data_IF_090590271713
#
_entry.id   IF_090590271713
#
_cell.length_a   1.000
_cell.length_b   1.000
_cell.length_c   1.000
_cell.angle_alpha   90.00
_cell.angle_beta   90.00
_cell.angle_gamma   90.00
#
_symmetry.space_group_name_H-M   'P 1'
#
loop_
_entity.id
_entity.type
_entity.pdbx_description
1 polymer ?
#
# COMPACT_ATOMS: atom_id res chain seq x y z
N UNK A 1 -19.78 28.30 -5.50
CA UNK A 1 -18.44 27.42 -6.61
C UNK A 1 -17.46 28.40 -6.54
N UNK A 2 -15.75 27.99 -6.09
CA UNK A 2 -15.45 28.93 -6.58
C UNK A 2 -14.50 28.99 -7.80
N UNK A 3 -14.43 30.75 -7.96
CA UNK A 3 -14.15 31.19 -9.27
C UNK A 3 -12.58 30.75 -9.41
N UNK A 4 -12.59 30.20 -10.49
CA UNK A 4 -10.79 30.40 -10.87
C UNK A 4 -10.08 31.64 -10.98
N UNK A 5 -8.64 31.40 -10.65
CA UNK A 5 -7.75 32.69 -10.80
C UNK A 5 -7.59 33.04 -12.59
N UNK A 6 -7.58 34.22 -12.74
CA UNK A 6 -7.35 35.15 -13.91
C UNK A 6 -6.19 34.91 -14.84
N UNK A 7 -4.71 34.54 -13.65
CA UNK A 7 -3.73 34.30 -14.40
C UNK A 7 -3.04 32.82 -13.60
N UNK A 8 -1.89 32.01 -14.29
CA UNK A 8 -1.50 30.87 -13.37
C UNK A 8 -0.74 31.73 -12.30
N UNK A 9 0.00 30.80 -11.30
CA UNK A 9 1.15 31.14 -10.71
C UNK A 9 1.97 31.20 -11.23
N UNK A 10 2.95 31.64 -10.18
CA UNK A 10 4.45 32.38 -10.60
C UNK A 10 5.48 31.12 -10.86
N UNK A 11 5.39 30.64 -9.59
CA UNK A 11 5.81 29.21 -10.07
C UNK A 11 5.08 28.00 -9.31
N UNK A 12 4.95 27.13 -10.29
CA UNK A 12 4.39 25.70 -10.23
C UNK A 12 4.86 24.22 -10.28
N UNK A 13 4.64 23.62 -9.03
CA UNK A 13 4.72 22.50 -9.17
C UNK A 13 3.91 21.54 -9.66
N UNK A 14 4.83 20.04 -10.12
CA UNK A 14 3.83 19.46 -11.58
C UNK A 14 3.55 18.31 -10.24
N UNK A 15 2.66 17.39 -9.91
CA UNK A 15 1.83 16.60 -9.78
C UNK A 15 2.92 15.32 -9.88
N UNK A 16 3.39 14.22 -9.33
CA UNK A 16 3.71 13.17 -9.89
C UNK A 16 3.01 11.97 -8.99
N UNK A 17 2.44 10.69 -9.33
CA UNK A 17 1.51 9.55 -8.86
C UNK A 17 3.20 8.92 -7.91
N UNK A 18 3.86 9.34 -6.97
CA UNK A 18 4.91 8.98 -6.04
C UNK A 18 4.44 8.13 -5.63
N UNK A 19 3.35 7.53 -4.71
CA UNK A 19 2.80 6.82 -3.99
C UNK A 19 2.71 5.14 -4.63
N UNK A 20 2.23 5.53 -5.97
CA UNK A 20 1.81 4.54 -7.05
C UNK A 20 3.02 3.65 -7.27
N UNK A 21 3.93 4.14 -7.65
CA UNK A 21 5.42 3.76 -8.20
C UNK A 21 6.08 3.44 -6.52
N UNK A 22 5.79 4.01 -5.75
CA UNK A 22 6.80 3.52 -4.47
C UNK A 22 5.69 1.99 -3.55
N UNK A 23 4.49 1.96 -4.37
CA UNK A 23 3.67 0.68 -3.76
C UNK A 23 4.49 -0.57 -4.65
N UNK A 24 4.64 0.31 -6.41
CA UNK A 24 5.34 -1.17 -7.17
C UNK A 24 6.68 -1.81 -6.93
N UNK A 25 7.43 -0.28 -6.17
CA UNK A 25 8.65 -0.73 -5.54
C UNK A 25 8.52 -1.80 -4.61
N UNK A 26 7.55 -1.43 -3.55
CA UNK A 26 7.76 -2.31 -2.40
C UNK A 26 7.44 -3.33 -3.00
N UNK A 27 6.50 -3.56 -3.85
CA UNK A 27 6.06 -5.16 -4.43
C UNK A 27 7.11 -5.35 -4.67
N UNK A 28 8.00 -5.21 -5.46
CA UNK A 28 9.26 -5.86 -6.29
C UNK A 28 10.04 -6.36 -5.19
N UNK A 29 10.24 -5.53 -4.31
CA UNK A 29 10.74 -5.76 -3.00
C UNK A 29 10.37 -7.03 -2.50
N UNK A 30 9.09 -7.20 -2.18
CA UNK A 30 8.24 -8.59 -1.64
C UNK A 30 9.10 -9.31 -2.60
N UNK A 31 8.89 -9.39 -3.63
CA UNK A 31 9.12 -10.26 -4.53
C UNK A 31 10.76 -10.65 -4.52
N UNK A 32 11.38 -9.75 -4.51
CA UNK A 32 12.98 -9.97 -4.75
C UNK A 32 14.02 -10.30 -3.49
N UNK A 33 12.87 -9.37 -2.22
CA UNK A 33 13.90 -9.84 -1.08
C UNK A 33 13.21 -10.76 -0.20
N UNK A 34 14.00 -11.59 0.83
CA UNK A 34 13.58 -12.09 1.76
C UNK A 34 12.97 -11.02 3.14
N UNK A 35 11.76 -10.75 3.68
CA UNK A 35 11.48 -9.64 4.45
C UNK A 35 10.61 -10.08 5.78
N UNK A 36 11.71 -10.46 6.51
CA UNK A 36 11.37 -11.19 7.77
C UNK A 36 10.55 -9.80 8.56
N UNK A 37 9.21 -9.89 9.02
CA UNK A 37 9.22 -8.44 9.83
C UNK A 37 9.50 -8.74 11.12
N UNK A 38 9.60 -7.38 11.98
CA UNK A 38 9.86 -7.46 13.25
C UNK A 38 9.06 -8.25 14.36
N UNK A 39 9.05 -7.83 15.26
CA UNK A 39 7.74 -8.70 16.43
C UNK A 39 6.60 -7.50 16.22
N UNK A 40 7.13 -6.29 16.06
CA UNK A 40 5.87 -5.54 16.05
C UNK A 40 5.58 -5.24 14.33
N UNK A 41 5.86 -6.58 13.67
CA UNK A 41 5.55 -6.14 11.99
C UNK A 41 6.08 -5.03 10.90
N UNK A 42 7.00 -4.45 11.57
CA UNK A 42 7.48 -3.61 10.66
C UNK A 42 8.80 -4.65 9.66
N UNK A 43 8.93 -3.72 8.69
CA UNK A 43 10.09 -3.86 8.36
C UNK A 43 11.53 -3.89 9.26
N UNK A 44 12.76 -4.51 9.11
CA UNK A 44 13.80 -4.41 9.55
C UNK A 44 14.86 -3.10 9.17
N UNK A 45 15.19 -2.88 10.48
CA UNK A 45 15.80 -1.57 9.07
C UNK A 45 17.16 -1.24 8.59
N UNK A 46 17.45 -2.68 8.45
CA UNK A 46 18.82 -3.33 7.37
C UNK A 46 17.75 -3.15 6.17
N UNK A 47 16.70 -3.38 6.08
CA UNK A 47 16.01 -3.76 4.25
C UNK A 47 15.69 -2.22 4.27
N UNK A 48 14.88 -1.58 5.43
CA UNK A 48 14.47 -0.43 5.27
C UNK A 48 15.27 0.75 4.73
N UNK A 49 16.63 0.44 5.53
CA UNK A 49 17.73 1.82 4.59
C UNK A 49 18.13 1.18 3.34
N UNK A 50 18.16 0.11 2.61
CA UNK A 50 18.10 -0.21 1.25
C UNK A 50 16.55 -0.06 0.32
N UNK A 51 15.57 0.35 0.95
CA UNK A 51 14.22 0.87 0.38
C UNK A 51 14.25 2.07 0.45
N UNK A 52 14.66 2.69 1.08
CA UNK A 52 14.57 4.18 1.13
C UNK A 52 15.24 5.16 -0.24
N UNK A 53 16.51 4.51 -0.37
CA UNK A 53 16.79 5.74 -1.85
C UNK A 53 15.76 5.02 -3.07
N UNK A 54 14.97 3.97 -2.92
CA UNK A 54 14.10 3.22 -4.06
C UNK A 54 12.85 3.74 -4.02
N UNK A 55 13.04 4.68 -2.75
CA UNK A 55 10.83 5.10 -2.58
C UNK A 55 11.54 6.50 -2.76
N UNK A 56 10.41 7.69 -3.20
CA UNK A 56 10.51 9.19 -3.40
C UNK A 56 9.54 10.21 -2.80
N UNK A 57 8.24 9.41 -1.90
CA UNK A 57 7.26 10.39 -1.34
C UNK A 57 8.14 10.79 0.01
N UNK A 58 7.50 11.99 0.09
CA UNK A 58 7.90 12.96 1.34
C UNK A 58 7.76 12.36 2.44
N UNK A 59 8.61 12.48 3.70
CA UNK A 59 9.19 11.95 4.86
C UNK A 59 7.94 11.99 5.45
N UNK A 60 7.82 11.21 6.58
CA UNK A 60 6.45 11.11 7.19
C UNK A 60 6.75 10.61 8.90
N UNK A 61 7.16 12.47 9.55
CA UNK A 61 7.82 12.86 10.92
C UNK A 61 6.56 12.28 12.09
N UNK A 62 6.65 11.66 13.02
CA UNK A 62 5.67 11.70 14.23
C UNK A 62 6.41 11.61 15.47
N UNK A 63 5.54 12.36 15.85
CA UNK A 63 6.29 13.37 17.68
C UNK A 63 6.93 11.53 18.50
N UNK A 64 5.91 10.55 18.06
CA UNK A 64 7.06 9.73 18.70
C UNK A 64 7.77 8.82 18.28
N UNK A 65 8.36 9.20 17.15
CA UNK A 65 9.31 9.00 16.40
C UNK A 65 10.54 9.77 15.58
N UNK A 66 12.04 9.72 15.96
CA UNK A 66 12.37 10.73 15.26
C UNK A 66 13.42 9.72 13.67
N UNK A 67 12.53 8.25 13.33
CA UNK A 67 12.38 7.99 12.17
C UNK A 67 11.05 8.39 11.07
N UNK A 68 11.68 8.40 9.81
CA UNK A 68 10.32 8.89 8.81
C UNK A 68 9.73 7.35 8.49
N UNK A 69 8.35 7.70 8.58
CA UNK A 69 7.24 6.75 9.00
C UNK A 69 6.82 6.18 7.61
N UNK A 70 7.03 7.07 6.90
CA UNK A 70 6.79 7.12 5.26
C UNK A 70 6.64 5.76 4.37
N UNK A 71 7.69 4.99 5.05
CA UNK A 71 7.81 3.35 4.84
C UNK A 71 6.63 2.43 5.47
N UNK A 72 6.98 2.82 6.97
CA UNK A 72 5.72 1.84 7.91
C UNK A 72 4.33 2.13 6.96
N UNK A 73 3.93 3.34 7.00
CA UNK A 73 2.80 4.00 6.37
C UNK A 73 2.31 2.64 5.23
N UNK A 74 3.46 2.77 4.51
CA UNK A 74 2.82 2.23 2.90
C UNK A 74 3.11 0.80 2.83
N UNK A 75 3.77 0.12 4.03
CA UNK A 75 3.39 -1.64 4.48
C UNK A 75 1.94 -1.88 5.12
N UNK A 76 1.88 -0.86 6.05
CA UNK A 76 0.34 -0.73 6.45
C UNK A 76 -0.73 -1.08 5.84
N UNK A 77 -0.39 0.25 4.49
CA UNK A 77 -1.39 0.40 3.37
C UNK A 77 -1.43 -0.67 2.63
N UNK A 78 -0.18 -1.68 2.24
CA UNK A 78 -0.49 -2.63 1.57
C UNK A 78 -0.62 -4.06 2.24
N UNK A 79 -0.56 -4.03 3.56
CA UNK A 79 -1.01 -5.12 4.63
C UNK A 79 -3.15 -4.89 4.68
N UNK A 80 -3.55 -3.43 4.82
CA UNK A 80 -4.82 -3.12 4.85
C UNK A 80 -5.27 -3.80 3.75
N UNK A 81 -4.60 -3.18 2.77
CA UNK A 81 -5.27 -3.91 0.86
C UNK A 81 -5.16 -4.96 0.56
N UNK A 82 -4.78 -6.18 1.49
CA UNK A 82 -3.99 -7.56 1.14
C UNK A 82 -3.41 -7.28 -0.09
N UNK A 83 -2.72 -6.58 -0.71
CA UNK A 83 -1.68 -6.38 -1.51
C UNK A 83 -0.26 -7.54 -1.01
N UNK A 84 0.06 -7.13 0.68
CA UNK A 84 0.89 -8.23 0.83
C UNK A 84 0.66 -8.45 2.19
N UNK A 85 0.64 -9.87 2.12
CA UNK A 85 0.12 -10.56 3.62
C UNK A 85 1.76 -11.29 4.54
N UNK A 86 1.68 -10.90 5.68
CA UNK A 86 2.64 -11.63 6.30
C UNK A 86 2.37 -13.07 6.28
N UNK A 87 2.95 -14.02 6.05
CA UNK A 87 3.07 -15.69 6.01
C UNK A 87 4.00 -16.10 7.47
N UNK A 88 2.64 -17.02 8.29
CA UNK A 88 3.44 -17.32 9.45
C UNK A 88 3.54 -19.06 9.08
N UNK A 89 4.58 -19.47 9.06
CA UNK A 89 4.58 -20.71 8.50
C UNK A 89 4.33 -21.59 9.91
N UNK A 90 3.27 -23.14 9.77
CA UNK A 90 2.98 -23.27 11.13
C UNK A 90 3.74 -24.44 11.52
N UNK A 91 5.31 -24.09 11.63
CA UNK A 91 6.30 -24.84 12.49
C UNK A 91 7.24 -24.10 12.99
N UNK A 92 7.50 -24.03 14.36
CA UNK A 92 8.08 -23.56 15.49
C UNK A 92 9.45 -22.62 15.20
N UNK A 93 10.26 -21.58 15.17
CA UNK A 93 11.53 -21.45 15.01
C UNK A 93 11.40 -20.79 13.35
N UNK A 94 10.39 -21.16 12.33
CA UNK A 94 10.51 -20.97 11.20
C UNK A 94 9.99 -19.03 11.18
N UNK A 95 10.67 -17.95 10.96
CA UNK A 95 10.17 -16.81 11.00
C UNK A 95 9.30 -16.36 10.37
N UNK A 96 8.49 -15.51 10.50
CA UNK A 96 7.12 -15.04 9.31
C UNK A 96 8.44 -14.21 8.18
N UNK A 97 7.34 -14.09 7.26
CA UNK A 97 7.92 -13.05 5.51
C UNK A 97 6.53 -12.65 5.13
N UNK A 98 7.04 -11.38 4.85
CA UNK A 98 6.17 -10.47 3.70
C UNK A 98 5.73 -11.54 2.11
N UNK A 99 4.81 -11.85 1.73
CA UNK A 99 4.83 -12.44 0.52
C UNK A 99 3.53 -11.91 -0.43
N UNK A 100 2.93 -11.61 -1.96
CA UNK A 100 2.25 -11.26 -2.29
C UNK A 100 1.24 -11.33 -1.70
N UNK A 101 -0.07 -10.93 -1.55
CA UNK A 101 -1.30 -11.03 -0.79
C UNK A 101 -1.95 -11.51 -1.51
N UNK A 102 -3.17 -11.54 -1.33
CA UNK A 102 -4.66 -11.94 -1.73
C UNK A 102 -5.11 -11.62 -3.40
N UNK A 103 -4.71 -10.16 -2.99
CA UNK A 103 -5.39 -9.14 -3.99
C UNK A 103 -4.94 -7.93 -4.58
N UNK A 104 -3.36 -8.83 -4.39
CA UNK A 104 -2.28 -8.25 -5.44
C UNK A 104 -2.76 -8.67 -7.41
N UNK A 105 -3.00 -9.90 -7.36
CA UNK A 105 -3.70 -10.19 -8.80
C UNK A 105 -4.99 -9.17 -9.51
N UNK A 106 -5.46 -8.93 -8.47
CA UNK A 106 -7.02 -7.80 -8.94
C UNK A 106 -6.23 -6.27 -8.88
N UNK A 107 -5.55 -5.67 -8.05
CA UNK A 107 -4.58 -4.50 -8.67
C UNK A 107 -3.71 -4.54 -9.21
N UNK A 108 -3.01 -5.43 -9.74
CA UNK A 108 -2.18 -5.61 -10.90
C UNK A 108 -2.71 -5.12 -12.13
N UNK A 109 -4.28 -5.46 -12.33
CA UNK A 109 -4.84 -5.40 -13.59
C UNK A 109 -5.23 -4.10 -13.84
N UNK A 110 -5.52 -3.49 -12.65
CA UNK A 110 -5.82 -1.85 -12.66
C UNK A 110 -4.59 -1.21 -13.51
N UNK A 111 -5.05 0.06 -14.12
CA UNK A 111 -4.22 0.84 -14.44
C UNK A 111 -4.12 2.03 -13.70
N UNK A 112 -3.18 3.36 -14.41
CA UNK A 112 -3.12 4.57 -13.14
C UNK A 112 -4.19 4.63 -12.42
N UNK A 113 -5.17 5.00 -13.48
CA UNK A 113 -6.79 5.84 -13.07
C UNK A 113 -7.09 4.65 -12.06
N UNK A 114 -6.74 3.84 -11.98
CA UNK A 114 -7.84 2.22 -11.23
C UNK A 114 -7.22 2.48 -9.94
N UNK A 115 -5.81 2.35 -10.12
CA UNK A 115 -4.81 2.30 -8.87
C UNK A 115 -5.14 3.37 -7.77
N UNK A 116 -4.71 4.33 -8.58
CA UNK A 116 -4.85 6.06 -7.79
C UNK A 116 -6.08 6.21 -7.21
N UNK A 117 -7.25 5.70 -7.73
CA UNK A 117 -8.92 5.31 -7.36
C UNK A 117 -8.84 4.49 -6.03
N UNK A 118 -8.52 3.75 -6.30
CA UNK A 118 -8.58 3.04 -5.20
C UNK A 118 -7.62 3.42 -3.99
N UNK A 119 -6.05 3.90 -4.24
CA UNK A 119 -5.84 4.06 -3.07
C UNK A 119 -6.56 5.55 -2.16
N UNK A 120 -7.01 6.74 -3.32
CA UNK A 120 -7.85 7.76 -3.13
C UNK A 120 -9.00 7.12 -1.97
N UNK A 121 -9.66 6.33 -2.08
CA UNK A 121 -10.59 5.52 -1.13
C UNK A 121 -10.36 5.35 -0.14
N UNK A 122 -9.15 4.44 0.23
CA UNK A 122 -8.27 4.24 1.16
C UNK A 122 -7.86 4.94 1.94
N UNK A 123 -6.84 6.50 1.59
CA UNK A 123 -6.81 7.46 2.10
C UNK A 123 -8.13 8.25 2.77
N UNK A 124 -9.32 8.41 2.25
CA UNK A 124 -10.41 8.64 2.90
C UNK A 124 -11.18 8.09 3.71
N UNK A 125 -10.98 6.53 3.50
CA UNK A 125 -11.61 6.13 4.99
C UNK A 125 -10.89 5.25 6.37
N UNK A 126 -9.57 5.16 5.42
CA UNK A 126 -8.39 4.68 6.87
C UNK A 126 -7.56 5.72 7.14
N UNK A 127 -7.28 4.92 8.73
CA UNK A 127 -6.30 6.21 9.70
C UNK A 127 -4.99 6.14 9.21
N UNK A 128 -4.89 4.60 8.80
CA UNK A 128 -3.52 4.13 8.40
C UNK A 128 -2.53 5.00 7.41
N UNK A 129 -3.12 6.19 7.15
CA UNK A 129 -2.33 6.88 6.23
C UNK A 129 -2.18 8.46 6.80
N UNK A 130 -0.97 9.01 6.74
CA UNK A 130 -0.60 10.23 7.47
C UNK A 130 -0.47 11.19 6.28
N UNK A 131 -1.20 12.83 6.40
CA UNK A 131 -0.28 13.38 5.68
C UNK A 131 1.06 14.87 6.23
N UNK A 132 1.78 15.18 5.43
CA UNK A 132 2.71 15.62 6.21
C UNK A 132 2.39 16.52 6.52
N UNK A 133 2.66 16.63 7.90
CA UNK A 133 2.81 17.73 9.04
C UNK A 133 3.26 19.49 8.78
N UNK A 134 2.84 20.38 8.11
CA UNK A 134 3.11 21.84 7.97
C UNK A 134 3.36 22.28 9.57
N UNK A 135 3.53 21.25 10.42
CA UNK A 135 3.67 21.85 12.30
C UNK A 135 5.40 22.46 12.29
N UNK A 136 5.52 23.88 11.56
CA UNK A 136 6.30 24.22 12.42
C UNK A 136 5.89 25.33 13.63
N UNK A 137 6.43 24.53 14.40
CA UNK A 137 6.67 25.12 15.89
C UNK A 137 6.92 26.32 16.19
N UNK A 138 6.33 27.69 15.96
CA UNK A 138 6.75 29.34 15.98
C UNK A 138 7.62 29.12 16.79
N UNK A 139 8.91 29.47 16.03
CA UNK A 139 10.70 29.78 16.61
C UNK A 139 10.34 30.72 17.51
N UNK A 140 9.60 31.49 17.93
CA UNK A 140 9.15 32.34 19.12
C UNK A 140 8.42 31.82 19.82
N UNK A 141 8.02 31.49 20.56
CA UNK A 141 7.11 30.99 21.59
C UNK A 141 6.46 32.52 22.61
N UNK A 142 5.82 33.24 22.42
CA UNK A 142 5.49 34.42 23.32
C UNK A 142 5.46 34.48 24.22
N UNK A 143 7.00 34.47 24.89
CA UNK A 143 6.96 34.52 26.38
C UNK A 143 8.19 33.67 26.60
N UNK A 144 9.48 34.44 27.06
CA UNK A 144 10.07 33.46 27.54
C UNK A 144 9.90 33.42 29.20
N UNK A 145 9.49 32.30 29.60
CA UNK A 145 9.35 31.79 31.13
C UNK A 145 9.32 30.01 30.56
N UNK A 146 10.23 29.07 31.64
CA UNK A 146 10.20 27.88 31.75
C UNK A 146 9.01 27.18 31.97
N UNK A 147 7.85 27.30 31.52
CA UNK A 147 6.80 26.91 31.93
C UNK A 147 5.75 26.09 30.64
N UNK A 148 6.88 25.09 29.83
CA UNK A 148 5.78 24.10 29.53
C UNK A 148 5.11 23.53 30.42
N UNK A 149 4.45 24.04 30.82
CA UNK A 149 3.05 24.00 31.64
C UNK A 149 2.21 23.06 31.05
N UNK A 150 2.28 22.03 31.06
CA UNK A 150 1.24 20.83 30.53
C UNK A 150 -0.14 21.13 30.90
N UNK A 151 -0.20 21.76 31.90
CA UNK A 151 -1.32 22.68 32.59
C UNK A 151 -2.16 23.94 31.59
N UNK A 152 -1.25 24.34 30.54
CA UNK A 152 -1.26 25.47 30.14
C UNK A 152 -2.32 25.64 29.07
N UNK A 153 -3.42 26.74 28.72
CA UNK A 153 -4.39 26.16 28.12
C UNK A 153 -3.62 26.52 26.19
N UNK A 154 -2.76 26.77 26.10
CA UNK A 154 -2.47 26.77 24.66
C UNK A 154 -1.29 25.24 24.36
N UNK A 155 -1.10 25.13 25.17
CA UNK A 155 -0.04 23.78 25.19
C UNK A 155 -1.32 22.42 24.97
N UNK A 156 -2.41 22.38 25.98
CA UNK A 156 -3.62 22.04 26.08
C UNK A 156 -4.22 21.84 24.50
N UNK A 157 -4.68 23.06 24.01
CA UNK A 157 -5.63 23.26 22.74
C UNK A 157 -4.19 22.71 21.61
N UNK A 158 -2.97 22.84 21.50
CA UNK A 158 -1.90 22.25 20.31
C UNK A 158 -1.74 20.79 20.71
N UNK A 159 -2.12 20.37 21.67
CA UNK A 159 -1.76 18.42 22.33
C UNK A 159 -3.39 17.92 22.10
N UNK A 160 -4.41 19.00 21.79
CA UNK A 160 -5.75 18.96 21.74
C UNK A 160 -5.88 18.68 20.35
N UNK A 161 -5.07 19.30 19.55
CA UNK A 161 -5.28 20.01 17.99
C UNK A 161 -4.70 18.12 17.38
N UNK A 162 -3.55 17.69 17.37
CA UNK A 162 -3.02 16.59 17.28
C UNK A 162 -3.87 15.26 17.96
N UNK A 163 -4.49 15.79 18.72
CA UNK A 163 -5.37 14.12 19.29
C UNK A 163 -7.33 14.49 19.13
N UNK A 164 -7.58 15.62 18.58
CA UNK A 164 -9.05 15.75 18.08
C UNK A 164 -9.33 16.18 16.98
N UNK A 165 -8.28 15.98 15.87
CA UNK A 165 -8.46 15.73 14.83
C UNK A 165 -9.24 15.31 13.70
N UNK A 166 -10.41 15.34 13.21
CA UNK A 166 -11.05 14.08 12.48
C UNK A 166 -10.54 14.35 11.35
N UNK A 167 -9.53 13.69 10.51
CA UNK A 167 -8.74 13.43 9.63
C UNK A 167 -9.52 12.71 8.10
N UNK A 168 -10.66 12.28 8.69
CA UNK A 168 -11.44 11.10 8.04
C UNK A 168 -12.60 12.34 7.46
N UNK A 169 -13.10 13.24 8.15
CA UNK A 169 -14.27 14.27 7.82
C UNK A 169 -13.34 15.56 7.46
N UNK A 170 -12.48 15.72 7.42
CA UNK A 170 -11.52 16.78 6.59
C UNK A 170 -11.74 16.30 5.45
N UNK A 171 -11.18 14.97 5.21
CA UNK A 171 -10.95 14.38 3.98
C UNK A 171 -11.94 14.72 3.07
N UNK A 172 -12.92 13.90 3.38
CA UNK A 172 -14.09 13.99 2.86
C UNK A 172 -14.68 15.75 2.46
N UNK A 173 -14.92 16.67 3.19
CA UNK A 173 -15.02 17.91 3.14
C UNK A 173 -14.07 18.21 1.72
N UNK A 174 -12.72 18.20 1.90
CA UNK A 174 -12.33 18.47 0.60
C UNK A 174 -12.10 17.81 -0.31
N UNK A 175 -12.35 16.45 -0.50
CA UNK A 175 -12.91 16.11 -2.08
C UNK A 175 -13.81 16.32 -2.58
N UNK A 176 -15.35 16.61 -1.42
CA UNK A 176 -16.53 17.85 -2.30
C UNK A 176 -16.16 18.67 -2.69
N UNK A 177 -14.92 19.37 -2.18
CA UNK A 177 -15.05 21.14 -2.86
C UNK A 177 -14.50 21.02 -3.66
N UNK A 178 -13.10 19.76 -4.09
CA UNK A 178 -12.30 19.92 -5.30
C UNK A 178 -13.71 19.26 -6.29
N UNK A 179 -14.24 18.42 -6.10
CA UNK A 179 -15.37 17.72 -6.65
C UNK A 179 -16.29 18.74 -8.21
N UNK A 180 -15.95 19.89 -7.25
CA UNK A 180 -16.46 21.58 -7.78
C UNK A 180 -15.59 22.31 -9.24
N UNK A 181 -14.44 21.90 -8.55
CA UNK A 181 -13.48 22.38 -9.73
C UNK A 181 -12.91 21.82 -10.82
N UNK A 182 -13.17 22.62 -11.72
CA UNK A 182 -12.82 22.55 -13.86
C UNK A 182 -11.40 22.00 -13.77
N UNK A 183 -11.43 21.11 -14.55
CA UNK A 183 -10.06 20.52 -15.19
C UNK A 183 -9.22 21.80 -15.67
N UNK A 184 -8.14 21.90 -15.27
CA UNK A 184 -7.09 22.99 -16.07
C UNK A 184 -7.48 24.67 -16.09
N UNK A 185 -7.69 24.47 -14.70
CA UNK A 185 -7.95 26.02 -13.94
C UNK A 185 -7.22 26.04 -12.61
N UNK A 186 -6.74 27.23 -12.55
CA UNK A 186 -6.05 27.28 -11.24
C UNK A 186 -7.22 27.82 -10.28
N UNK A 187 -6.66 27.51 -8.80
CA UNK A 187 -7.97 28.10 -7.85
C UNK A 187 -7.00 28.47 -6.70
N UNK A 188 -7.57 29.58 -5.68
CA UNK A 188 -6.90 29.82 -4.51
C UNK A 188 -7.11 29.23 -3.80
N UNK A 189 -5.87 28.52 -2.65
CA UNK A 189 -6.19 28.01 -1.49
C UNK A 189 -7.07 28.74 -0.37
N UNK A 190 -6.35 30.04 -0.43
CA UNK A 190 -7.28 30.75 0.92
C UNK A 190 -8.62 31.13 0.43
N UNK A 191 -8.94 30.96 -0.49
CA UNK A 191 -10.47 30.83 -0.98
C UNK A 191 -11.20 29.34 -0.93
N UNK A 192 -10.78 28.09 -1.21
CA UNK A 192 -11.05 27.08 -0.69
C UNK A 192 -11.04 26.87 0.25
N UNK A 193 -10.25 27.62 1.14
CA UNK A 193 -10.36 27.57 3.15
C UNK A 193 -10.93 28.12 3.57
N UNK A 194 -11.45 29.21 3.06
CA UNK A 194 -12.62 30.05 3.29
C UNK A 194 -13.88 29.78 3.10
N UNK A 195 -13.86 29.00 2.31
CA UNK A 195 -15.34 28.19 1.23
C UNK A 195 -15.64 26.83 2.40
N UNK A 196 -14.51 26.52 2.72
CA UNK A 196 -14.97 25.42 3.83
C UNK A 196 -15.05 25.50 5.48
N UNK A 197 -14.22 26.73 6.16
CA UNK A 197 -14.85 27.19 6.98
C UNK A 197 -15.86 27.80 7.05
N UNK A 198 -16.85 28.49 5.93
CA UNK A 198 -17.86 29.06 5.87
C UNK A 198 -19.44 27.81 6.34
N UNK A 199 -18.90 26.87 5.10
CA UNK A 199 -19.60 25.51 5.29
C UNK A 199 -19.58 25.01 6.75
N UNK A 200 -18.06 24.81 7.09
CA UNK A 200 -18.20 23.66 7.97
C UNK A 200 -16.57 23.75 9.46
N UNK A 201 -16.73 24.73 9.74
CA UNK A 201 -15.79 25.24 10.44
C UNK A 201 -15.28 24.41 11.62
N UNK A 202 -15.96 23.65 11.94
CA UNK A 202 -15.68 22.21 12.42
C UNK A 202 -14.74 21.11 12.21
N UNK A 203 -15.31 21.12 10.90
CA UNK A 203 -14.95 19.56 10.01
C UNK A 203 -14.05 18.72 9.78
N UNK A 204 -13.30 19.05 10.70
CA UNK A 204 -11.96 18.58 10.93
C UNK A 204 -12.10 17.67 12.48
N UNK A 205 -13.13 17.92 13.23
CA UNK A 205 -12.79 17.58 14.65
C UNK A 205 -13.65 16.54 15.38
N UNK A 206 -12.84 15.40 15.63
CA UNK A 206 -13.57 14.39 16.61
C UNK A 206 -14.24 14.92 18.29
N UNK A 207 -15.43 14.31 18.13
CA UNK A 207 -16.53 13.65 19.23
C UNK A 207 -15.82 14.58 20.45
N UNK A 208 -16.24 16.10 20.10
CA UNK A 208 -16.62 16.66 21.35
C UNK A 208 -18.16 16.56 22.06
N UNK A 209 -18.32 17.08 23.64
CA UNK A 209 -19.84 17.26 24.16
C UNK A 209 -20.41 18.37 23.37
N UNK A 210 -22.04 18.16 23.40
CA UNK A 210 -22.68 19.42 23.25
C UNK A 210 -22.16 20.68 23.07
N UNK A 211 -21.65 20.92 24.25
CA UNK A 211 -21.72 22.18 24.84
C UNK A 211 -20.36 22.33 24.24
N UNK A 212 -19.10 21.85 24.03
CA UNK A 212 -17.81 22.25 24.07
C UNK A 212 -17.62 22.54 22.52
N UNK A 213 -18.57 21.72 21.69
CA UNK A 213 -18.70 21.91 20.16
C UNK A 213 -19.49 23.20 20.06
N UNK A 214 -20.82 23.46 21.02
CA UNK A 214 -20.84 25.21 20.61
C UNK A 214 -20.34 26.29 20.86
N UNK A 215 -19.21 25.95 21.66
CA UNK A 215 -18.24 26.69 22.42
C UNK A 215 -17.34 27.50 21.27
N UNK A 216 -16.63 25.76 20.66
CA UNK A 216 -15.58 26.10 20.00
C UNK A 216 -16.09 26.38 18.63
N UNK A 217 -17.59 26.28 18.16
CA UNK A 217 -18.01 26.37 16.64
C UNK A 217 -18.07 28.16 16.93
N UNK A 218 -18.77 28.83 17.79
CA UNK A 218 -18.31 30.20 17.90
C UNK A 218 -17.03 30.72 17.91
N UNK A 219 -16.61 29.89 18.78
CA UNK A 219 -14.66 30.70 18.80
C UNK A 219 -14.66 30.67 17.08
N UNK A 220 -14.63 29.85 16.53
CA UNK A 220 -13.86 29.28 15.24
C UNK A 220 -14.83 30.28 14.00
N UNK A 221 -15.58 30.38 14.16
CA UNK A 221 -16.81 31.46 13.73
C UNK A 221 -16.24 32.98 13.73
N UNK A 222 -15.80 33.67 14.96
CA UNK A 222 -15.51 34.61 15.22
C UNK A 222 -14.50 35.17 14.89
N UNK A 223 -13.23 34.41 14.56
CA UNK A 223 -12.21 34.15 13.67
C UNK A 223 -11.45 33.65 12.79
N UNK A 224 -11.55 34.01 11.45
CA UNK A 224 -10.66 33.22 10.27
C UNK A 224 -9.39 32.94 10.84
N UNK A 225 -8.65 33.63 11.12
CA UNK A 225 -7.00 33.58 11.80
C UNK A 225 -6.70 32.98 12.57
N UNK A 226 -7.87 32.54 13.58
CA UNK A 226 -7.92 31.67 14.60
C UNK A 226 -8.17 30.61 13.96
N UNK A 227 -9.28 30.02 12.97
CA UNK A 227 -9.67 29.04 12.50
C UNK A 227 -8.55 28.68 11.89
N UNK A 228 -8.13 29.25 10.89
CA UNK A 228 -6.58 29.03 9.83
C UNK A 228 -4.95 28.38 10.91
N UNK A 229 -5.12 29.03 11.66
CA UNK A 229 -4.06 28.57 12.79
C UNK A 229 -4.19 27.07 13.19
N UNK A 230 -5.36 27.11 13.05
CA UNK A 230 -5.79 25.65 14.50
C UNK A 230 -6.50 24.11 12.96
N UNK A 231 -7.10 24.37 11.75
CA UNK A 231 -7.43 23.42 11.52
C UNK A 231 -7.43 23.71 9.85
N UNK A 232 -6.92 24.65 9.14
CA UNK A 232 -6.68 25.10 7.59
C UNK A 232 -5.42 24.27 7.18
N UNK A 233 -4.55 24.50 8.41
CA UNK A 233 -3.11 23.40 8.06
C UNK A 233 -3.49 22.15 7.99
N UNK A 234 -4.78 21.48 8.19
CA UNK A 234 -5.04 20.20 7.82
C UNK A 234 -5.18 20.11 6.57
N UNK A 235 -5.90 20.65 5.83
CA UNK A 235 -6.46 20.89 4.62
C UNK A 235 -5.32 21.18 3.59
N UNK A 236 -4.40 21.99 4.44
CA UNK A 236 -3.08 22.85 3.31
C UNK A 236 -1.89 21.41 3.18
N UNK A 237 -1.86 20.35 4.17
CA UNK A 237 -1.17 19.37 4.34
C UNK A 237 -1.57 18.29 3.72
N UNK A 238 -3.17 18.34 3.23
CA UNK A 238 -3.40 17.58 2.40
C UNK A 238 -3.62 17.65 1.06
N UNK A 239 -3.57 18.78 0.70
CA UNK A 239 -2.78 18.84 -0.85
C UNK A 239 -1.75 18.70 -1.04
N UNK A 240 -0.42 19.62 -0.06
CA UNK A 240 0.92 19.56 0.08
C UNK A 240 1.61 17.85 -0.34
N UNK A 241 0.76 16.91 0.28
CA UNK A 241 1.42 16.16 0.75
C UNK A 241 0.62 14.67 -0.28
N UNK A 242 -0.25 14.35 0.21
CA UNK A 242 -1.70 13.19 -0.55
C UNK A 242 -1.71 12.95 -1.77
N UNK A 243 -2.85 14.00 -1.61
CA UNK A 243 -3.25 14.55 -3.12
C UNK A 243 -2.63 15.18 -3.97
N UNK A 244 -1.61 15.79 -3.56
CA UNK A 244 -0.30 16.12 -4.59
C UNK A 244 0.61 14.61 -5.14
N UNK A 245 1.08 13.71 -3.94
CA UNK A 245 2.19 12.83 -4.07
C UNK A 245 1.25 11.32 -5.15
N UNK A 246 -0.43 11.51 -5.11
CA UNK A 246 -1.28 10.83 -6.07
C UNK A 246 -1.60 11.11 -7.38
N UNK A 247 -0.97 12.53 -7.61
CA UNK A 247 -1.16 13.29 -8.80
C UNK A 247 -2.55 13.97 -9.02
N UNK A 248 -3.05 13.95 -7.86
CA UNK A 248 -4.56 14.84 -8.04
C UNK A 248 -4.52 15.96 -8.36
N UNK A 249 -3.40 16.75 -7.49
CA UNK A 249 -3.67 18.14 -7.41
C UNK A 249 -2.18 19.10 -7.92
N UNK A 250 -1.98 19.65 -9.07
CA UNK A 250 -0.96 20.43 -9.25
C UNK A 250 -1.07 21.49 -7.99
N UNK A 251 0.37 21.73 -7.67
CA UNK A 251 0.28 23.25 -6.70
C UNK A 251 1.53 24.41 -7.28
N UNK A 252 0.61 25.50 -6.99
CA UNK A 252 1.08 26.95 -7.40
C UNK A 252 1.56 27.93 -6.42
N UNK A 253 2.76 28.36 -6.35
CA UNK A 253 3.68 29.43 -5.46
C UNK A 253 3.87 30.48 -6.03
N UNK A 254 3.75 31.41 -5.43
CA UNK A 254 4.13 32.94 -5.06
C UNK A 254 5.79 32.96 -5.57
N UNK A 255 6.67 32.08 -5.08
CA UNK A 255 8.00 32.11 -5.52
C UNK A 255 8.01 30.52 -5.55
N UNK A 256 9.76 30.61 -5.90
CA UNK A 256 10.02 28.87 -6.60
C UNK A 256 10.10 28.32 -5.05
N UNK A 257 9.65 27.32 -4.26
CA UNK A 257 10.16 26.62 -3.12
C UNK A 257 11.74 26.02 -3.00
N UNK A 258 12.32 26.55 -3.95
CA UNK A 258 13.76 25.67 -4.11
C UNK A 258 14.57 27.29 -3.74
N UNK A 259 13.71 28.53 -3.91
CA UNK A 259 14.43 29.68 -3.81
C UNK A 259 14.72 29.63 -1.99
N UNK A 260 16.36 29.37 -2.18
CA UNK A 260 17.20 28.69 -0.81
C UNK A 260 17.12 30.32 0.32
N UNK A 261 16.34 31.43 -0.11
CA UNK A 261 16.42 33.09 0.75
C UNK A 261 15.06 33.18 1.57
N UNK A 262 13.96 31.92 1.41
CA UNK A 262 12.96 32.31 2.15
C UNK A 262 12.64 30.85 2.27
N UNK A 263 12.94 30.14 3.40
CA UNK A 263 12.53 29.40 4.18
C UNK A 263 11.33 29.15 4.68
N UNK A 264 10.67 30.18 5.43
CA UNK A 264 8.99 30.53 6.02
C UNK A 264 8.65 30.79 4.97
N UNK A 265 8.06 30.66 3.72
CA UNK A 265 7.30 30.86 2.79
C UNK A 265 6.82 29.29 2.02
N UNK A 266 6.76 28.31 2.26
CA UNK A 266 6.24 27.03 1.25
C UNK A 266 5.19 26.71 1.61
N UNK A 267 3.97 27.10 1.87
CA UNK A 267 2.83 26.85 1.75
C UNK A 267 2.13 26.75 0.17
N UNK A 268 1.97 26.20 -0.70
CA UNK A 268 0.58 26.41 -1.80
C UNK A 268 -0.26 27.45 -1.62
N UNK A 269 -0.17 28.48 -2.92
CA UNK A 269 -1.14 29.48 -2.49
C UNK A 269 -2.35 29.15 -3.66
N UNK A 270 -2.22 28.21 -4.42
CA UNK A 270 -3.04 27.79 -5.65
C UNK A 270 -2.73 26.44 -5.82
N UNK A 271 -4.18 25.37 -5.90
CA UNK A 271 -4.33 24.22 -6.85
C UNK A 271 -4.97 24.33 -8.59
N UNK A 272 -4.31 23.10 -8.57
CA UNK A 272 -5.19 22.86 -10.15
C UNK A 272 -5.09 21.29 -10.20
N UNK A 273 -6.65 20.99 -10.20
CA UNK A 273 -6.53 19.38 -10.62
C UNK A 273 -6.27 19.09 -11.92
N UNK A 274 -5.44 18.22 -11.64
CA UNK A 274 -4.88 17.52 -13.09
C UNK A 274 -5.90 16.69 -13.46
N UNK A 275 -5.08 16.32 -15.13
CA UNK A 275 -5.98 15.47 -15.66
C UNK A 275 -6.06 13.93 -15.60
N UNK A 276 -6.04 14.18 -14.62
CA UNK A 276 -6.02 12.48 -13.55
C UNK A 276 -6.76 12.55 -12.57
N UNK A 277 -6.46 13.20 -11.78
CA UNK A 277 -7.56 14.23 -10.81
C UNK A 277 -8.39 14.12 -11.22
N UNK A 278 -9.03 14.88 -11.69
CA UNK A 278 -10.86 14.80 -12.60
C UNK A 278 -11.28 13.44 -13.14
N UNK A 279 -10.42 12.64 -13.73
CA UNK A 279 -10.88 11.34 -13.79
C UNK A 279 -11.48 10.24 -13.00
N UNK A 280 -10.53 10.60 -11.37
CA UNK A 280 -11.06 9.84 -10.68
C UNK A 280 -11.76 10.80 -9.60
N UNK A 281 -11.58 12.00 -9.23
CA UNK A 281 -13.11 12.61 -8.57
C UNK A 281 -14.27 12.65 -9.22
N UNK A 282 -14.52 12.57 -10.49
CA UNK A 282 -15.72 12.22 -11.04
C UNK A 282 -16.27 10.99 -11.32
N UNK A 283 -15.47 10.29 -10.91
CA UNK A 283 -15.66 8.38 -11.37
C UNK A 283 -16.63 8.33 -12.00
N UNK A 284 -15.43 8.44 -13.60
CA UNK A 284 -15.44 8.42 -14.97
C UNK A 284 -15.63 7.22 -15.25
N UNK A 285 -16.92 6.13 -15.26
CA UNK A 285 -16.65 5.03 -16.10
C UNK A 285 -16.57 4.83 -17.23
N UNK A 286 -15.03 4.06 -17.15
CA UNK A 286 -14.89 3.65 -18.70
C UNK A 286 -15.71 3.09 -19.78
N UNK A 287 -15.96 3.64 -20.87
CA UNK A 287 -16.41 3.23 -21.76
C UNK A 287 -15.56 1.64 -22.21
N UNK A 288 -16.33 0.52 -22.58
CA UNK A 288 -15.36 -0.38 -22.87
C UNK A 288 -15.07 -0.16 -24.31
N UNK A 289 -15.40 0.57 -25.07
CA UNK A 289 -14.77 1.13 -26.59
C UNK A 289 -13.78 1.63 -26.21
N UNK A 290 -13.34 2.87 -25.15
CA UNK A 290 -11.88 3.11 -25.01
C UNK A 290 -10.72 2.43 -24.65
N UNK A 291 -11.34 1.00 -23.65
CA UNK A 291 -10.29 -0.04 -23.70
C UNK A 291 -9.64 -1.14 -24.71
N UNK A 292 -10.53 -1.34 -26.09
CA UNK A 292 -10.31 -1.97 -27.03
C UNK A 292 -9.68 -1.36 -27.68
N UNK A 293 -9.10 -0.16 -27.83
CA UNK A 293 -8.49 0.94 -28.84
C UNK A 293 -7.09 1.55 -28.36
N UNK A 294 -6.94 1.93 -27.04
CA UNK A 294 -5.78 1.91 -25.96
C UNK A 294 -5.08 0.71 -25.88
N UNK A 295 -5.61 -0.38 -25.50
CA UNK A 295 -4.99 -1.47 -25.02
C UNK A 295 -4.51 -2.29 -26.22
N UNK A 296 -4.78 -2.42 -27.38
CA UNK A 296 -4.45 -2.67 -28.95
C UNK A 296 -2.98 -2.34 -29.31
N UNK A 297 -2.45 -0.99 -28.76
CA UNK A 297 -1.56 -0.81 -29.46
C UNK A 297 -0.64 0.00 -28.56
N UNK A 298 -0.14 -0.22 -27.37
CA UNK A 298 0.76 0.39 -26.34
C UNK A 298 1.65 -0.77 -26.21
N UNK A 299 2.33 -1.31 -26.95
CA UNK A 299 4.18 -2.26 -26.50
C UNK A 299 4.60 -0.91 -25.94
N UNK A 300 4.79 -1.12 -24.09
CA UNK A 300 6.00 0.36 -23.56
C UNK A 300 6.65 -0.26 -23.10
N UNK A 301 7.24 -1.51 -23.35
CA UNK A 301 8.45 -2.35 -22.91
C UNK A 301 9.67 -2.40 -23.86
N UNK A 302 10.77 -1.93 -23.85
CA UNK A 302 11.84 -2.11 -24.69
C UNK A 302 12.60 -3.14 -23.61
N UNK A 303 12.72 -4.83 -24.32
CA UNK A 303 13.43 -5.80 -23.56
C UNK A 303 15.06 -5.60 -24.51
N UNK A 304 16.56 -4.68 -23.86
CA UNK A 304 17.93 -4.81 -24.07
C UNK A 304 18.61 -5.76 -24.37
N UNK A 305 19.40 -6.02 -25.32
CA UNK A 305 20.57 -7.17 -25.36
C UNK A 305 21.15 -7.22 -23.69
N UNK A 306 20.94 -6.27 -22.93
CA UNK A 306 21.67 -6.23 -21.63
C UNK A 306 20.96 -6.81 -20.59
N UNK A 307 19.92 -7.14 -20.75
CA UNK A 307 19.06 -7.60 -20.01
C UNK A 307 17.80 -6.79 -18.71
N UNK A 308 18.35 -5.48 -19.31
CA UNK A 308 17.76 -4.44 -19.00
C UNK A 308 16.17 -4.32 -19.58
N UNK A 309 15.02 -3.93 -18.72
CA UNK A 309 13.70 -4.26 -19.38
C UNK A 309 13.74 -2.44 -19.26
N UNK A 310 13.25 -1.48 -20.22
CA UNK A 310 12.71 -0.39 -20.32
C UNK A 310 11.30 0.10 -20.34
N UNK A 311 10.51 0.26 -19.56
CA UNK A 311 8.92 0.77 -19.53
C UNK A 311 9.09 2.22 -19.38
N UNK A 312 8.62 3.09 -21.03
CA UNK A 312 9.04 4.23 -21.12
C UNK A 312 7.93 5.16 -20.72
N UNK A 313 6.88 4.60 -20.52
CA UNK A 313 5.18 5.12 -19.98
C UNK A 313 4.43 4.25 -18.84
N UNK A 314 3.91 5.25 -18.00
CA UNK A 314 3.41 4.60 -16.84
C UNK A 314 1.99 3.21 -17.28
N UNK A 315 2.59 1.83 -17.25
CA UNK A 315 1.83 0.85 -18.17
C UNK A 315 2.39 0.46 -17.07
N UNK A 316 1.07 0.06 -15.64
CA UNK A 316 0.98 -0.03 -14.45
C UNK A 316 0.62 -1.77 -14.44
N UNK A 317 -0.63 -2.28 -15.41
CA UNK A 317 -0.44 -3.12 -16.00
C UNK A 317 0.77 -4.80 -16.27
N UNK A 318 1.42 -3.96 -17.11
CA UNK A 318 3.27 -4.40 -17.89
C UNK A 318 3.58 -4.44 -16.76
N UNK A 319 3.65 -3.15 -15.57
CA UNK A 319 4.40 -3.32 -14.60
C UNK A 319 4.69 -4.51 -13.78
N UNK A 320 3.35 -4.75 -13.08
CA UNK A 320 3.26 -5.53 -12.36
C UNK A 320 3.11 -6.86 -12.66
N UNK A 321 3.07 -7.08 -14.13
CA UNK A 321 3.87 -8.78 -15.08
C UNK A 321 4.90 -8.80 -14.92
N UNK A 322 6.07 -8.00 -14.50
CA UNK A 322 7.55 -8.18 -14.48
C UNK A 322 7.90 -8.47 -13.42
N UNK A 323 7.42 -7.58 -12.33
CA UNK A 323 7.70 -7.32 -10.96
C UNK A 323 8.63 -9.09 -10.29
N UNK A 324 7.37 -9.88 -10.81
CA UNK A 324 7.73 -11.27 -9.71
C UNK A 324 9.12 -11.36 -10.27
N UNK A 325 10.00 -11.42 -11.46
CA UNK A 325 10.50 -11.58 -12.54
C UNK A 325 12.12 -11.33 -12.61
N UNK A 326 11.64 -9.73 -12.61
CA UNK A 326 13.11 -8.68 -12.77
C UNK A 326 12.95 -7.81 -11.71
N UNK A 327 14.06 -7.48 -11.66
CA UNK A 327 14.91 -6.37 -10.10
C UNK A 327 14.46 -5.20 -10.41
N UNK A 328 13.97 -4.79 -9.44
CA UNK A 328 13.69 -3.00 -10.07
C UNK A 328 14.56 -2.39 -9.69
N UNK A 329 15.29 -1.46 -10.68
CA UNK A 329 16.23 -0.78 -10.43
C UNK A 329 15.87 0.97 -10.37
N UNK A 330 14.61 1.52 -10.71
CA UNK A 330 14.06 2.36 -10.65
C UNK A 330 12.50 2.41 -11.25
N UNK A 331 11.37 2.77 -10.74
CA UNK A 331 10.09 2.71 -10.58
C UNK A 331 9.59 4.03 -10.79
N UNK A 332 8.92 4.74 -12.12
CA UNK A 332 8.56 6.10 -12.43
C UNK A 332 7.63 5.79 -13.38
N UNK A 333 7.42 7.36 -13.92
CA UNK A 333 7.12 7.79 -14.96
C UNK A 333 7.74 6.90 -16.35
N UNK A 334 8.94 6.41 -16.49
CA UNK A 334 9.58 5.38 -17.18
C UNK A 334 10.37 4.70 -16.08
N UNK A 335 10.51 3.55 -16.09
CA UNK A 335 10.97 2.49 -15.18
C UNK A 335 12.18 1.72 -15.86
N UNK A 336 12.82 1.47 -15.31
CA UNK A 336 14.28 0.44 -15.23
C UNK A 336 13.77 -0.98 -14.32
N UNK A 337 14.29 -1.83 -14.83
CA UNK A 337 14.40 -3.31 -14.47
C UNK A 337 15.27 -3.77 -14.97
N UNK A 338 15.96 -4.89 -14.24
CA UNK A 338 17.19 -5.89 -14.66
C UNK A 338 16.37 -7.23 -14.35
N UNK A 339 16.68 -8.20 -15.38
CA UNK A 339 16.50 -9.25 -15.47
C UNK A 339 18.04 -10.21 -14.98
N UNK A 340 17.84 -10.93 -14.44
CA UNK A 340 18.78 -11.82 -13.29
C UNK A 340 18.80 -13.43 -13.72
N UNK A 341 19.21 -14.43 -13.17
CA UNK A 341 19.61 -15.39 -12.86
C UNK A 341 18.40 -15.40 -11.60
N UNK A 342 19.10 -15.01 -10.73
CA UNK A 342 18.47 -14.81 -9.43
C UNK A 342 16.85 -14.16 -9.44
N UNK A 343 16.55 -13.42 -10.10
CA UNK A 343 15.12 -12.77 -10.59
C UNK A 343 14.33 -13.47 -10.76
N UNK A 344 14.72 -14.53 -12.02
CA UNK A 344 13.90 -15.42 -12.83
C UNK A 344 13.43 -16.37 -11.77
N UNK A 345 14.58 -17.13 -11.01
CA UNK A 345 14.09 -18.37 -10.18
C UNK A 345 13.49 -18.01 -9.35
N UNK A 346 13.44 -16.62 -8.71
CA UNK A 346 12.14 -16.09 -8.11
C UNK A 346 10.77 -15.98 -8.35
N UNK A 347 10.78 -15.62 -9.89
CA UNK A 347 9.72 -15.46 -10.21
C UNK A 347 9.22 -16.81 -11.17
N UNK A 348 9.69 -17.63 -11.27
CA UNK A 348 9.66 -18.74 -11.14
C UNK A 348 9.02 -19.76 -9.69
N UNK A 349 9.76 -19.38 -8.97
CA UNK A 349 8.70 -19.92 -7.64
C UNK A 349 7.98 -19.33 -7.17
N UNK A 350 6.89 -18.44 -7.85
CA UNK A 350 5.22 -17.47 -8.01
C UNK A 350 5.06 -18.99 -8.77
N UNK A 351 5.51 -19.95 -9.40
CA UNK A 351 4.50 -20.58 -9.87
C UNK A 351 4.59 -20.60 -11.11
N UNK A 352 5.40 -19.54 -11.92
CA UNK A 352 5.33 -19.61 -14.07
C UNK A 352 6.41 -19.86 -14.06
N UNK A 353 6.11 -21.04 -15.21
CA UNK A 353 7.14 -21.52 -16.20
C UNK A 353 7.68 -20.07 -16.89
N UNK A 354 9.05 -20.26 -17.02
CA UNK A 354 9.89 -19.66 -18.07
C UNK A 354 8.97 -19.57 -19.63
N UNK A 355 8.28 -20.68 -20.38
CA UNK A 355 7.51 -20.31 -21.00
C UNK A 355 6.14 -19.05 -20.82
N UNK A 356 5.75 -19.08 -20.01
CA UNK A 356 5.04 -18.02 -19.68
C UNK A 356 5.82 -16.50 -19.30
N UNK A 357 6.96 -16.14 -18.96
CA UNK A 357 7.79 -15.55 -18.44
C UNK A 357 8.29 -14.41 -20.06
N UNK A 358 8.47 -15.45 -21.12
CA UNK A 358 8.80 -15.19 -22.14
C UNK A 358 7.63 -14.43 -22.93
N UNK A 359 6.42 -15.64 -22.71
CA UNK A 359 5.68 -14.71 -23.43
C UNK A 359 4.90 -13.75 -22.90
N UNK A 360 5.23 -13.08 -21.84
CA UNK A 360 4.73 -12.08 -21.00
C UNK A 360 5.56 -11.11 -21.77
N UNK A 361 6.82 -10.87 -21.72
CA UNK A 361 7.71 -9.89 -22.49
C UNK A 361 7.74 -9.69 -24.11
N UNK A 362 7.69 -11.24 -24.81
CA UNK A 362 6.76 -11.01 -25.90
C UNK A 362 5.82 -10.28 -26.39
N UNK A 363 4.92 -10.90 -25.56
CA UNK A 363 3.58 -9.92 -25.46
C UNK A 363 3.53 -8.10 -25.27
N UNK A 364 4.47 -7.65 -24.19
CA UNK A 364 4.40 -6.34 -23.80
C UNK A 364 5.60 -5.41 -24.44
N UNK A 365 6.72 -6.26 -25.28
CA UNK A 365 7.80 -5.77 -25.85
C UNK A 365 7.72 -4.75 -27.58
N UNK A 366 7.68 -3.40 -27.49
CA UNK A 366 7.63 -3.08 -28.83
C UNK A 366 8.57 -3.77 -29.94
N UNK A 367 9.56 -4.29 -29.66
CA UNK A 367 10.64 -5.08 -30.49
C UNK A 367 10.54 -6.41 -30.21
N UNK A 368 11.15 -7.40 -31.40
CA UNK A 368 10.93 -8.66 -31.10
C UNK A 368 12.07 -8.56 -29.83
N UNK A 369 11.82 -9.62 -29.16
CA UNK A 369 13.35 -10.27 -27.95
C UNK A 369 14.12 -10.52 -28.23
N UNK A 370 14.99 -9.94 -27.69
CA UNK A 370 16.54 -9.99 -28.28
C UNK A 370 17.13 -11.81 -28.06
N UNK A 371 17.63 -12.28 -29.41
CA UNK A 371 17.67 -14.09 -29.06
C UNK A 371 18.49 -14.44 -28.20
N UNK A 372 19.83 -13.53 -27.86
CA UNK A 372 20.55 -13.58 -26.50
C UNK A 372 20.06 -13.87 -25.10
N UNK A 373 18.95 -12.84 -25.24
CA UNK A 373 17.85 -12.71 -23.83
C UNK A 373 17.15 -13.90 -23.79
N UNK A 374 16.49 -14.52 -24.91
CA UNK A 374 15.72 -15.71 -25.02
C UNK A 374 16.45 -17.14 -24.64
N UNK A 375 17.49 -16.87 -24.97
CA UNK A 375 18.59 -18.25 -24.79
C UNK A 375 18.37 -18.43 -23.48
N UNK A 376 19.27 -17.33 -22.95
CA UNK A 376 19.77 -17.08 -22.03
C UNK A 376 18.42 -17.56 -20.53
N UNK A 377 17.61 -16.94 -20.66
CA UNK A 377 15.87 -17.19 -20.11
C UNK A 377 15.98 -18.96 -19.41
N UNK A 378 16.05 -19.46 -20.96
CA UNK A 378 16.29 -20.48 -21.01
C UNK A 378 17.38 -21.42 -20.19
N UNK A 379 18.10 -21.16 -20.50
CA UNK A 379 19.74 -21.71 -19.96
C UNK A 379 19.43 -21.52 -18.29
N UNK A 380 18.60 -20.37 -17.61
CA UNK A 380 19.00 -20.05 -16.58
C UNK A 380 17.70 -20.97 -15.91
N UNK A 381 17.17 -21.11 -16.77
CA UNK A 381 15.47 -22.00 -16.43
C UNK A 381 15.74 -23.56 -15.69
N UNK A 382 16.42 -23.98 -17.04
CA UNK A 382 17.32 -25.26 -16.42
C UNK A 382 18.33 -25.20 -15.50
N UNK A 383 18.78 -24.64 -14.51
CA UNK A 383 19.28 -24.37 -13.46
C UNK A 383 18.29 -24.30 -12.18
N UNK A 384 16.97 -23.94 -12.54
CA UNK A 384 16.20 -23.82 -11.50
C UNK A 384 15.81 -25.49 -10.94
N UNK A 385 15.58 -25.63 -9.32
CA UNK A 385 15.61 -26.52 -8.87
C UNK A 385 14.58 -26.20 -7.76
N UNK A 386 13.31 -26.54 -7.93
CA UNK A 386 11.94 -26.21 -6.70
C UNK A 386 12.16 -27.91 -5.61
N UNK A 387 12.28 -27.42 -4.40
CA UNK A 387 12.04 -28.37 -3.21
C UNK A 387 10.86 -27.82 -2.49
N UNK A 388 9.39 -28.51 -1.94
CA UNK A 388 8.83 -27.97 -1.20
C UNK A 388 8.82 -28.81 -0.05
N UNK A 389 9.00 -28.15 1.09
CA UNK A 389 8.64 -28.89 2.45
C UNK A 389 6.93 -29.05 2.94
N UNK A 390 6.45 -30.05 3.63
CA UNK A 390 4.75 -29.75 3.81
C UNK A 390 4.84 -30.43 5.26
N UNK A 391 4.64 -30.22 6.23
CA UNK A 391 3.82 -30.98 7.25
C UNK A 391 2.59 -31.41 7.04
N UNK A 392 2.42 -31.99 7.22
CA UNK A 392 1.19 -33.34 7.14
C UNK A 392 1.07 -34.45 7.80
N UNK A 393 -0.32 -34.73 8.65
CA UNK A 393 -0.13 -35.72 9.38
C UNK A 393 -0.55 -36.84 8.37
N UNK A 394 0.26 -37.80 8.77
CA UNK A 394 0.22 -39.14 8.35
C UNK A 394 -1.12 -40.55 8.46
N UNK A 395 -1.82 -41.00 7.91
CA UNK A 395 -2.56 -41.76 8.13
C UNK A 395 -1.79 -43.07 7.22
N UNK A 396 -1.65 -44.35 7.99
CA UNK A 396 -1.46 -45.93 7.56
C UNK A 396 -2.70 -46.53 7.60
N UNK A 397 -2.61 -46.91 6.37
CA UNK A 397 -4.01 -48.12 6.49
C UNK A 397 -3.84 -49.42 5.83
N UNK A 398 -4.44 -50.05 6.70
CA UNK A 398 -4.06 -51.69 6.56
C UNK A 398 -4.28 -52.72 5.41
N UNK A 399 -4.97 -51.64 3.99
CA UNK A 399 -5.19 -52.07 2.70
C UNK A 399 -5.20 -51.38 1.65
N UNK A 400 -4.66 -51.22 0.78
CA UNK A 400 -5.10 -49.60 -0.31
C UNK A 400 -6.54 -49.41 -0.45
N UNK A 401 -7.74 -50.41 -0.28
CA UNK A 401 -8.94 -50.46 -0.51
C UNK A 401 -9.18 -49.24 0.42
N UNK A 402 -8.73 -49.42 1.80
CA UNK A 402 -9.29 -48.77 2.85
C UNK A 402 -8.49 -47.30 2.33
N UNK A 403 -7.03 -47.29 1.89
CA UNK A 403 -6.88 -45.97 1.43
C UNK A 403 -7.64 -44.84 0.76
N UNK A 404 -8.14 -45.83 -0.90
CA UNK A 404 -8.82 -45.45 -1.72
C UNK A 404 -10.71 -45.24 -0.90
N UNK A 405 -11.04 -45.89 -0.26
CA UNK A 405 -12.40 -45.16 0.41
C UNK A 405 -12.46 -44.11 1.39
N UNK A 406 -11.22 -43.82 1.91
CA UNK A 406 -10.73 -42.59 2.58
C UNK A 406 -10.71 -41.73 2.00
N UNK A 407 -10.00 -41.41 0.95
CA UNK A 407 -9.60 -40.66 0.15
C UNK A 407 -10.84 -40.19 -0.95
N UNK A 408 -11.76 -40.93 -1.42
CA UNK A 408 -12.34 -40.67 -2.13
C UNK A 408 -13.32 -39.59 -1.50
N UNK A 409 -13.86 -39.59 -0.09
CA UNK A 409 -14.47 -39.07 0.43
C UNK A 409 -14.62 -37.20 0.82
N UNK A 410 -15.41 -36.92 -0.21
CA UNK A 410 -15.77 -34.97 -0.28
C UNK A 410 -14.89 -34.63 1.46
N UNK A 411 -15.83 -34.88 2.83
CA UNK A 411 -15.20 -34.40 3.65
C UNK A 411 -14.00 -34.33 4.35
N UNK A 412 -13.23 -35.49 3.70
CA UNK A 412 -11.44 -34.81 3.70
C UNK A 412 -10.80 -34.33 2.35
N UNK A 413 -11.59 -33.38 1.44
CA UNK A 413 -11.02 -32.52 0.61
C UNK A 413 -10.53 -31.46 1.47
N UNK A 414 -11.26 -30.93 2.53
CA UNK A 414 -11.04 -29.54 2.93
C UNK A 414 -9.55 -29.90 4.20
N UNK A 415 -8.99 -30.92 4.16
CA UNK A 415 -7.58 -31.01 4.53
C UNK A 415 -6.76 -31.62 3.58
N UNK A 416 -6.79 -31.33 2.57
CA UNK A 416 -6.46 -31.66 1.39
C UNK A 416 -5.99 -33.21 1.19
N UNK A 417 -6.46 -34.33 1.51
CA UNK A 417 -5.91 -35.61 1.48
C UNK A 417 -5.24 -35.51 0.16
N UNK A 418 -4.47 -36.54 0.45
CA UNK A 418 -2.84 -37.50 -0.53
C UNK A 418 -2.81 -38.62 -0.78
N UNK A 419 -3.00 -39.34 -1.42
CA UNK A 419 -1.75 -40.54 -1.42
C UNK A 419 -1.19 -40.56 -1.83
N UNK A 420 -0.28 -41.26 -1.11
CA UNK A 420 1.66 -40.80 -1.44
C UNK A 420 2.37 -41.78 -1.55
N UNK A 421 1.26 -43.52 -0.87
CA UNK A 421 1.69 -45.06 -1.52
C UNK A 421 0.62 -45.91 -1.03
N UNK A 422 0.24 -46.46 -1.68
CA UNK A 422 -0.64 -47.63 -1.47
C UNK A 422 -1.70 -47.30 -0.21
N UNK A 423 -0.84 -47.33 0.84
CA UNK A 423 -1.34 -47.41 2.08
C UNK A 423 -1.62 -46.73 2.64
N UNK A 424 -0.26 -44.73 2.32
CA UNK A 424 -0.26 -44.20 3.13
C UNK A 424 -1.02 -43.24 2.64
N UNK A 425 -1.61 -42.33 3.55
CA UNK A 425 -2.39 -40.96 3.23
C UNK A 425 -1.89 -39.90 4.15
N UNK A 426 -1.74 -38.79 3.86
CA UNK A 426 -1.86 -37.77 4.38
C UNK A 426 -2.82 -36.62 4.26
N UNK A 427 -2.88 -35.80 5.44
CA UNK A 427 -3.60 -34.78 5.96
C UNK A 427 -2.81 -33.47 5.87
N UNK A 428 -3.09 -32.65 5.95
CA UNK A 428 -2.99 -31.20 6.52
C UNK A 428 -2.39 -31.05 8.03
N UNK A 429 -1.14 -30.45 8.32
CA UNK A 429 -0.60 -30.76 9.39
C UNK A 429 -1.14 -29.90 10.60
N UNK A 430 -1.95 -28.99 10.33
CA UNK A 430 -2.77 -28.47 11.38
C UNK A 430 -3.96 -28.62 10.98
N UNK A 431 -4.70 -29.53 11.04
CA UNK A 431 -5.70 -29.79 11.07
C UNK A 431 -6.55 -30.71 12.25
N UNK A 432 -7.70 -30.11 12.54
CA UNK A 432 -8.21 -30.33 14.51
C UNK A 432 -8.07 -32.12 14.34
N UNK A 433 -6.82 -32.62 14.80
CA UNK A 433 -7.16 -34.25 15.53
C UNK A 433 -8.15 -34.78 16.11
N UNK A 434 -9.10 -34.13 16.29
CA UNK A 434 -10.56 -34.77 17.03
C UNK A 434 -11.63 -35.03 15.80
N UNK A 435 -11.70 -33.32 14.94
CA UNK A 435 -12.43 -33.62 14.17
C UNK A 435 -11.94 -34.70 13.43
N UNK A 436 -10.63 -35.06 12.79
CA UNK A 436 -10.21 -36.15 11.69
C UNK A 436 -10.55 -37.57 12.16
N UNK A 437 -10.28 -37.28 13.71
CA UNK A 437 -11.09 -39.01 14.52
C UNK A 437 -12.54 -39.16 13.91
N UNK A 438 -12.91 -37.94 14.20
CA UNK A 438 -14.75 -38.21 14.41
C UNK A 438 -15.31 -37.99 13.05
N UNK A 439 -14.24 -37.95 11.68
CA UNK A 439 -14.50 -38.16 10.52
C UNK A 439 -14.43 -39.53 10.29
N UNK A 440 -13.03 -40.32 10.75
CA UNK A 440 -12.21 -41.63 10.28
C UNK A 440 -13.56 -42.28 11.22
N UNK A 441 -13.52 -42.49 11.85
CA UNK A 441 -14.73 -43.15 12.93
C UNK A 441 -15.96 -43.35 12.25
N UNK A 442 -16.49 -42.25 11.92
CA UNK A 442 -17.61 -42.37 10.75
C UNK A 442 -17.38 -43.19 9.08
N UNK A 443 -16.28 -43.67 9.24
CA UNK A 443 -15.91 -44.70 7.99
C UNK A 443 -15.81 -46.00 8.19
N UNK A 444 -15.88 -46.29 9.59
CA UNK A 444 -15.99 -47.77 10.22
C UNK A 444 -14.12 -48.14 10.27
N UNK A 445 -13.59 -46.93 10.42
CA UNK A 445 -12.38 -47.52 10.45
C UNK A 445 -11.74 -46.62 11.85
N UNK A 446 -11.18 -47.92 12.56
CA UNK A 446 -10.83 -47.48 13.94
C UNK A 446 -9.56 -46.76 13.82
N UNK A 447 -8.90 -45.85 14.73
CA UNK A 447 -7.89 -45.19 14.71
C UNK A 447 -6.59 -45.61 15.67
N UNK A 448 -5.13 -45.81 15.90
CA UNK A 448 -4.34 -45.94 16.73
C UNK A 448 -3.27 -44.34 16.36
N UNK A 449 -3.08 -44.14 17.50
CA UNK A 449 -2.27 -42.61 17.34
C UNK A 449 -1.13 -43.03 17.69
N UNK A 450 -0.04 -43.15 16.41
CA UNK A 450 1.56 -43.47 16.64
C UNK A 450 1.92 -42.68 16.19
N UNK A 451 3.55 -41.85 17.37
CA UNK A 451 4.30 -40.74 17.08
C UNK A 451 4.13 -39.71 18.32
N UNK A 452 4.79 -38.69 18.39
CA UNK A 452 4.20 -37.71 18.56
C UNK A 452 3.84 -36.67 17.95
N UNK A 453 2.46 -35.79 18.42
CA UNK A 453 2.02 -34.85 17.81
C UNK A 453 1.99 -33.96 18.34
N UNK A 454 2.54 -32.70 17.51
CA UNK A 454 2.44 -31.36 18.09
C UNK A 454 1.30 -30.91 18.93
N UNK A 455 1.76 -30.58 20.29
CA UNK A 455 0.94 -30.28 20.65
C UNK A 455 0.53 -28.55 20.76
N UNK A 456 -1.15 -28.55 20.17
CA UNK A 456 -1.80 -27.34 20.35
C UNK A 456 -1.29 -26.29 20.86
N UNK A 457 -0.43 -25.22 20.13
CA UNK A 457 0.16 -24.17 20.21
C UNK A 457 -1.09 -23.52 21.59
N UNK A 458 -1.22 -23.64 22.62
CA UNK A 458 -1.81 -22.26 23.21
C UNK A 458 -1.51 -20.87 22.65
N UNK A 459 -2.45 -20.52 21.85
CA UNK A 459 -2.46 -19.27 21.63
C UNK A 459 -2.42 -18.41 22.60
N UNK A 460 -1.20 -17.40 22.41
CA UNK A 460 -0.79 -16.67 23.75
C UNK A 460 -1.93 -15.53 24.23
N UNK A 461 -3.47 -15.95 24.17
CA UNK A 461 -4.42 -14.78 24.51
C UNK A 461 -5.18 -14.90 25.48
N UNK A 462 -4.47 -16.27 26.18
CA UNK A 462 -5.40 -16.71 27.89
C UNK A 462 -4.63 -15.81 28.87
N UNK A 463 -3.99 -15.03 28.60
CA UNK A 463 -2.90 -14.74 30.04
C UNK A 463 -4.09 -12.73 30.22
N UNK A 464 -5.41 -12.44 29.78
CA UNK A 464 -5.83 -11.46 30.78
C UNK A 464 -7.14 -12.26 31.10
N UNK A 465 -7.21 -12.83 32.18
CA UNK A 465 -8.12 -12.85 32.83
C UNK A 465 -7.93 -12.77 34.58
N UNK A 466 -7.89 -11.45 34.43
CA UNK A 466 -7.89 -10.58 36.04
C UNK A 466 -8.45 -11.64 37.37
N UNK A 467 -8.25 -12.24 38.40
CA UNK A 467 -9.29 -11.86 39.73
C UNK A 467 -8.95 -10.64 40.05
#
# INVERSE_FOLDING_TARGET
MQAPLDTAPAAIEQAETTVIYDIATLINAVYQIMIEPTKDGRVPKRIAKKLYPLIKGMERTSYLSENDEYLDMLFAILQGMQLVKETRPPVDGVKSRFQAGDKLAAWAELDLVGQTGVLLEHWQRELNWDDVGELEMPEEMPGERNDFDFGSRFGFDMWNLAFSTDNLAARTTLISHLRTCLSGRWYSVDTLLRDIWQLNPLGSRRSMSAQMRKSEEKKARESYSRWYKTNALNYVSMLNSSLHELGIVDLGYKKSPNDEDDIENHSPEAFQITSLGVKILHGTKRSPASEAEEVANSRSLIVQPSFELLLLQPDLPTLYSILPFAQANQIGTASRLTLTQNSLHRGMATGKTVAQIIHILERHTQKELPQNVLYTLQDWAKLYKETRLSMVMLIETPSEQVAKQIAAQDRFQRWHIREIAPCILTLDGDANLQEVRNALEKTGVTIQFTGAFPKPTRSSNDRYSYE
#
